data_IF_135026133030
#
_entry.id   IF_135026133030
#
_cell.length_a   1.000
_cell.length_b   1.000
_cell.length_c   1.000
_cell.angle_alpha   90.00
_cell.angle_beta   90.00
_cell.angle_gamma   90.00
#
_symmetry.space_group_name_H-M   'P 1'
#
loop_
_entity.id
_entity.type
_entity.pdbx_description
1 polymer ?
#
# COMPACT_ATOMS: atom_id res chain seq x y z
N UNK A 1 5.94 18.84 -54.67
CA UNK A 1 7.38 18.93 -53.76
C UNK A 1 7.15 19.87 -52.64
N UNK A 2 6.90 18.25 -51.52
CA UNK A 2 6.97 18.89 -50.41
C UNK A 2 7.84 18.31 -49.38
N UNK A 3 8.88 19.09 -48.81
CA UNK A 3 10.02 18.81 -48.23
C UNK A 3 10.15 18.56 -47.19
N UNK A 4 10.63 17.66 -46.19
CA UNK A 4 10.52 17.02 -45.17
C UNK A 4 11.23 18.15 -44.18
N UNK A 5 10.72 18.03 -43.01
CA UNK A 5 11.46 18.06 -41.27
C UNK A 5 10.94 17.36 -40.58
N UNK A 6 12.03 16.13 -40.54
CA UNK A 6 11.99 15.44 -39.39
C UNK A 6 12.24 16.27 -38.13
N UNK A 7 11.40 16.17 -36.81
CA UNK A 7 11.96 17.62 -35.48
C UNK A 7 11.36 16.31 -34.71
N UNK A 8 12.56 15.32 -34.19
CA UNK A 8 12.52 14.37 -32.76
C UNK A 8 12.64 15.33 -31.89
N UNK A 9 11.66 14.65 -31.12
CA UNK A 9 11.83 15.32 -29.63
C UNK A 9 11.15 13.94 -28.68
N UNK A 10 12.50 13.64 -28.49
CA UNK A 10 12.50 12.35 -26.92
C UNK A 10 12.20 12.84 -25.64
N UNK A 11 11.21 12.64 -25.32
CA UNK A 11 10.47 12.65 -23.95
C UNK A 11 10.69 11.71 -23.35
N UNK A 12 11.80 11.89 -23.12
CA UNK A 12 11.98 10.87 -22.08
C UNK A 12 11.35 10.55 -21.14
N UNK A 13 11.43 8.86 -20.47
CA UNK A 13 10.59 8.44 -19.41
C UNK A 13 10.59 9.18 -18.05
N UNK A 14 9.02 9.56 -18.06
CA UNK A 14 8.80 10.22 -16.70
C UNK A 14 8.45 8.27 -15.64
N UNK A 15 9.74 8.06 -15.25
CA UNK A 15 9.66 7.31 -13.77
C UNK A 15 8.48 6.73 -13.85
N UNK A 16 7.80 5.38 -13.71
CA UNK A 16 7.23 4.83 -13.14
C UNK A 16 7.29 4.56 -11.34
N UNK A 17 7.01 5.90 -10.81
CA UNK A 17 7.71 5.76 -9.42
C UNK A 17 5.99 5.54 -8.97
N UNK A 18 6.01 4.34 -8.41
CA UNK A 18 5.05 3.58 -7.42
C UNK A 18 3.65 3.22 -8.05
N UNK A 19 3.81 2.06 -8.92
CA UNK A 19 1.99 1.78 -9.03
C UNK A 19 1.87 1.13 -7.55
N UNK A 20 1.49 1.96 -6.34
CA UNK A 20 0.43 1.65 -5.36
C UNK A 20 -0.89 0.49 -6.34
N UNK A 21 -0.38 -0.77 -5.69
CA UNK A 21 -1.26 -1.42 -5.86
C UNK A 21 -2.71 -0.98 -5.08
N UNK A 22 -3.49 -0.16 -5.87
CA UNK A 22 -4.83 0.32 -4.97
C UNK A 22 -5.13 -1.45 -5.17
N UNK A 23 -5.70 -1.11 -3.34
CA UNK A 23 -6.61 -2.71 -3.30
C UNK A 23 -7.52 -2.86 -4.29
N UNK A 24 -7.98 -4.40 -4.85
CA UNK A 24 -9.09 -4.64 -5.96
C UNK A 24 -10.45 -3.79 -5.24
N UNK A 25 -11.28 -3.50 -6.06
CA UNK A 25 -12.01 -2.96 -6.02
C UNK A 25 -13.32 -3.25 -4.84
N UNK A 26 -12.76 -4.92 -4.89
CA UNK A 26 -13.86 -5.89 -4.14
C UNK A 26 -13.06 -6.22 -2.70
N UNK A 27 -11.97 -4.97 -2.26
CA UNK A 27 -11.56 -5.33 -1.11
C UNK A 27 -12.14 -4.76 0.13
N UNK A 28 -12.32 -6.11 1.27
CA UNK A 28 -12.84 -5.43 2.65
C UNK A 28 -12.03 -4.63 3.26
N UNK A 29 -12.10 -3.63 3.95
CA UNK A 29 -11.16 -2.52 4.11
C UNK A 29 -11.32 -2.12 6.02
N UNK A 30 -10.28 -2.28 6.53
CA UNK A 30 -10.39 -1.66 8.38
C UNK A 30 -9.23 -1.19 8.73
N UNK A 31 -9.80 0.14 9.18
CA UNK A 31 -8.79 0.88 9.73
C UNK A 31 -8.62 0.32 11.31
N UNK A 32 -7.60 -0.03 11.67
CA UNK A 32 -6.75 -0.26 12.98
C UNK A 32 -6.06 0.90 13.49
N UNK A 33 -6.19 0.58 14.69
CA UNK A 33 -4.75 2.47 15.23
C UNK A 33 -3.72 2.17 15.09
N UNK A 34 -3.30 1.60 13.98
CA UNK A 34 -1.58 1.35 13.50
C UNK A 34 -1.47 1.83 12.25
N UNK A 35 -2.64 1.33 11.40
CA UNK A 35 -2.63 1.23 9.72
C UNK A 35 -3.74 0.66 9.43
N UNK A 36 -4.03 0.88 8.24
CA UNK A 36 -5.28 0.61 7.25
C UNK A 36 -5.20 -0.73 6.77
N UNK A 37 -5.95 -1.66 7.02
CA UNK A 37 -5.63 -3.01 6.63
C UNK A 37 -6.60 -3.04 5.10
N UNK A 38 -6.21 -4.04 4.27
CA UNK A 38 -7.46 -4.50 3.05
C UNK A 38 -7.52 -5.65 2.87
N UNK A 39 -8.51 -6.19 2.76
CA UNK A 39 -8.26 -7.95 2.42
C UNK A 39 -8.77 -7.97 0.93
N UNK A 40 -7.99 -8.89 0.35
CA UNK A 40 -8.43 -9.45 -0.76
C UNK A 40 -9.75 -10.64 -1.15
N UNK A 41 -9.94 -10.98 -2.03
CA UNK A 41 -10.77 -12.29 -2.06
C UNK A 41 -10.20 -13.42 -1.33
N UNK A 42 -11.09 -14.54 -0.69
CA UNK A 42 -10.35 -15.76 -0.55
C UNK A 42 -10.32 -16.70 -1.35
N UNK A 43 -9.00 -17.33 -1.17
CA UNK A 43 -8.90 -18.38 -2.29
C UNK A 43 -9.04 -19.61 -2.25
N UNK A 44 -9.60 -20.87 -3.03
CA UNK A 44 -9.69 -21.93 -2.43
C UNK A 44 -9.27 -22.59 -1.50
N UNK A 45 -8.20 -22.19 -1.15
CA UNK A 45 -7.06 -23.13 -0.16
C UNK A 45 -7.81 -22.21 1.16
N UNK A 46 -8.57 -21.13 1.12
CA UNK A 46 -8.74 -20.39 2.52
C UNK A 46 -8.09 -19.44 3.11
N UNK A 47 -7.02 -19.42 2.02
CA UNK A 47 -6.14 -18.03 2.06
C UNK A 47 -6.58 -16.89 1.86
N UNK A 48 -5.91 -15.46 2.39
CA UNK A 48 -6.20 -14.02 1.08
C UNK A 48 -4.97 -13.58 1.30
N UNK A 49 -5.05 -12.39 0.88
CA UNK A 49 -3.63 -11.44 0.34
C UNK A 49 -4.29 -10.24 1.57
N UNK A 50 -3.73 -10.01 2.49
CA UNK A 50 -3.81 -9.00 3.32
C UNK A 50 -2.89 -7.75 2.85
N UNK A 51 -3.08 -6.59 2.17
CA UNK A 51 -2.64 -5.30 2.25
C UNK A 51 -2.70 -4.59 3.43
N UNK A 52 -1.58 -3.81 4.13
CA UNK A 52 -1.53 -2.72 5.37
C UNK A 52 -1.08 -1.60 4.40
N UNK A 53 -1.29 -0.33 5.06
CA UNK A 53 -0.41 0.89 5.00
C UNK A 53 -1.24 1.65 6.13
N UNK A 54 0.47 2.23 7.10
CA UNK A 54 0.35 3.18 7.72
C UNK A 54 -0.05 4.63 7.36
N UNK A 55 0.13 5.49 8.38
CA UNK A 55 0.12 6.91 7.60
C UNK A 55 1.16 7.82 8.05
N UNK A 56 1.77 8.37 7.77
CA UNK A 56 3.19 9.70 7.71
C UNK A 56 2.91 10.11 9.50
N UNK A 57 3.77 9.72 10.10
CA UNK A 57 4.03 10.38 11.50
C UNK A 57 4.98 11.66 11.59
N UNK A 58 4.76 12.68 11.98
CA UNK A 58 6.04 13.90 12.31
C UNK A 58 6.50 12.85 13.50
N UNK A 59 7.56 13.74 13.34
CA UNK A 59 8.42 13.70 14.96
C UNK A 59 8.49 14.80 15.79
N UNK A 60 7.85 14.95 16.60
CA UNK A 60 7.98 15.93 17.70
C UNK A 60 9.18 16.14 18.48
N UNK A 61 9.84 17.20 18.65
CA UNK A 61 10.99 17.82 18.83
C UNK A 61 10.74 18.06 20.66
N UNK A 62 11.49 18.44 21.47
CA UNK A 62 10.80 18.87 22.99
C UNK A 62 9.99 20.21 23.17
N UNK A 63 9.86 21.38 21.69
CA UNK A 63 8.55 22.15 21.92
C UNK A 63 8.19 22.34 21.26
N UNK A 64 8.06 21.16 20.48
CA UNK A 64 6.67 20.90 19.54
C UNK A 64 6.93 21.26 18.29
N UNK A 65 8.05 21.30 18.00
CA UNK A 65 8.60 21.44 16.64
C UNK A 65 8.57 20.27 16.20
N UNK A 66 8.30 20.15 14.67
CA UNK A 66 8.53 19.17 13.80
C UNK A 66 10.01 19.29 13.17
N UNK A 67 10.87 17.97 13.64
CA UNK A 67 12.14 17.77 13.30
C UNK A 67 12.04 16.73 12.48
N UNK A 68 11.35 16.00 11.93
CA UNK A 68 11.07 14.95 10.61
C UNK A 68 9.99 14.19 10.70
N UNK A 69 10.13 13.41 9.96
CA UNK A 69 8.97 12.35 9.66
C UNK A 69 9.02 10.81 8.95
N UNK A 70 8.25 10.20 9.93
CA UNK A 70 8.38 8.93 9.33
C UNK A 70 7.40 8.52 8.03
N UNK A 71 7.77 8.06 6.72
CA UNK A 71 6.98 7.86 5.52
C UNK A 71 5.84 6.99 5.90
N UNK A 72 5.10 6.82 5.48
CA UNK A 72 4.00 5.83 4.87
C UNK A 72 4.37 4.46 4.67
N UNK A 73 4.33 3.67 5.04
CA UNK A 73 4.96 1.95 5.13
C UNK A 73 4.13 1.31 4.62
N UNK A 74 3.80 0.35 3.70
CA UNK A 74 3.17 -0.67 2.87
C UNK A 74 3.61 -1.81 2.71
N UNK A 75 2.76 -3.05 2.78
CA UNK A 75 2.62 -4.50 1.82
C UNK A 75 1.76 -4.99 1.46
N UNK A 76 1.56 -5.88 0.92
CA UNK A 76 0.90 -7.28 0.97
C UNK A 76 1.36 -8.19 1.18
N UNK A 77 0.76 -9.09 1.83
CA UNK A 77 1.08 -10.55 2.19
C UNK A 77 0.03 -11.30 2.00
N UNK A 78 0.31 -12.60 2.15
CA UNK A 78 -0.66 -13.89 2.64
C UNK A 78 -0.96 -14.10 3.95
N UNK A 79 -2.27 -14.55 4.10
CA UNK A 79 -2.44 -14.77 5.63
C UNK A 79 -3.14 -15.98 5.55
N UNK A 80 -3.05 -16.95 6.09
CA UNK A 80 -3.22 -18.27 6.42
C UNK A 80 -4.38 -18.34 7.80
N UNK A 81 -5.32 -18.36 7.63
CA UNK A 81 -6.31 -18.33 9.53
C UNK A 81 -5.91 -19.40 10.48
N UNK A 82 -4.97 -20.40 9.70
CA UNK A 82 -3.97 -21.35 10.77
C UNK A 82 -3.02 -21.29 11.54
N UNK A 83 -2.52 -20.21 10.70
CA UNK A 83 -1.23 -19.96 10.71
C UNK A 83 -0.94 -18.29 10.49
N UNK A 84 -1.42 -17.40 11.80
CA UNK A 84 -1.40 -15.98 11.44
C UNK A 84 0.26 -15.40 11.40
N UNK A 85 0.66 -14.60 10.88
CA UNK A 85 1.07 -14.21 10.40
C UNK A 85 1.56 -13.22 12.03
N UNK A 86 3.31 -13.34 12.79
CA UNK A 86 3.41 -12.37 13.85
C UNK A 86 3.25 -11.00 13.69
N UNK A 87 3.46 -10.39 12.35
CA UNK A 87 3.61 -9.45 12.27
C UNK A 87 3.08 -8.96 11.03
N UNK A 88 2.25 -8.07 10.80
CA UNK A 88 2.19 -6.69 11.30
C UNK A 88 1.51 -6.74 12.94
N UNK A 89 1.75 -6.07 13.97
CA UNK A 89 1.25 -6.22 15.35
C UNK A 89 0.16 -5.27 15.20
N UNK A 90 -1.03 -6.10 16.24
CA UNK A 90 -2.11 -5.28 15.82
C UNK A 90 -3.10 -5.67 15.10
N UNK A 91 -3.33 -6.41 13.76
CA UNK A 91 -3.70 -6.64 12.72
C UNK A 91 -4.66 -7.48 13.04
N UNK A 92 -6.00 -7.60 12.39
CA UNK A 92 -7.24 -8.31 12.63
C UNK A 92 -7.32 -9.57 12.78
N UNK A 93 -7.61 -10.70 13.22
CA UNK A 93 -7.38 -12.28 13.16
C UNK A 93 -8.66 -12.86 12.52
N UNK A 94 -9.31 -12.12 11.31
CA UNK A 94 -10.42 -11.98 11.09
C UNK A 94 -9.77 -11.72 9.18
N UNK A 95 -10.68 -12.36 8.29
CA UNK A 95 -11.01 -11.97 7.02
C UNK A 95 -11.89 -10.39 7.05
N UNK A 96 -11.75 -9.81 6.41
CA UNK A 96 -12.06 -8.66 6.37
C UNK A 96 -13.25 -8.39 4.64
N UNK A 97 -14.77 -8.33 4.98
CA UNK A 97 -15.41 -8.32 3.93
C UNK A 97 -15.62 -7.15 3.38
N UNK A 98 -15.93 -6.60 2.18
CA UNK A 98 -16.24 -5.23 1.67
C UNK A 98 -17.39 -4.88 2.23
#
# INVERSE_FOLDING_TARGET
MYRWLTGGLVAGGLAAAGLALAAPSSAGCETQPFAQYCDGPIRPDGTWDRCFSTQPQAINGQYGQITGWVPSVGRCYPVDPNAWPPTPLGQPQYHIYP
#
